data_IF_472930913254
#
_entry.id   IF_472930913254
#
_cell.length_a   1.000
_cell.length_b   1.000
_cell.length_c   1.000
_cell.angle_alpha   90.00
_cell.angle_beta   90.00
_cell.angle_gamma   90.00
#
_symmetry.space_group_name_H-M   'P 1'
#
loop_
_entity.id
_entity.type
_entity.pdbx_description
1 polymer ?
#
# COMPACT_ATOMS: atom_id res chain seq x y z
N UNK A 1 1.26 -3.26 -12.64
CA UNK A 1 1.16 -3.85 -11.48
C UNK A 1 -0.67 -3.84 -10.95
N UNK A 2 -1.57 -4.80 -10.78
CA UNK A 2 -2.95 -4.70 -9.92
C UNK A 2 -2.85 -4.46 -8.77
N UNK A 3 -3.97 -3.97 -7.98
CA UNK A 3 -4.28 -4.27 -6.58
C UNK A 3 -4.53 -5.25 -6.06
N UNK A 4 -4.62 -6.39 -6.96
CA UNK A 4 -4.80 -7.78 -6.40
C UNK A 4 -3.06 -8.17 -6.50
N UNK A 5 -2.46 -7.94 -7.21
CA UNK A 5 -0.66 -8.29 -7.23
C UNK A 5 -0.40 -7.78 -5.87
N UNK A 6 -0.52 -6.19 -5.46
CA UNK A 6 0.12 -5.90 -4.12
C UNK A 6 -0.65 -6.48 -3.14
N UNK A 7 -1.72 -7.24 -3.26
CA UNK A 7 -2.15 -7.46 -1.91
C UNK A 7 -1.65 -8.99 -1.81
N UNK A 8 -1.67 -10.08 -3.20
CA UNK A 8 -1.08 -11.11 -2.91
C UNK A 8 0.99 -10.73 -2.80
N UNK A 9 1.22 -9.93 -3.50
CA UNK A 9 2.50 -10.03 -2.58
C UNK A 9 3.25 -9.49 -1.44
N UNK A 10 2.20 -8.80 -0.70
CA UNK A 10 1.57 -7.96 0.97
C UNK A 10 0.91 -9.05 1.73
N UNK A 11 0.62 -9.64 1.50
CA UNK A 11 -0.75 -10.94 2.30
C UNK A 11 -1.28 -10.36 2.70
N UNK A 12 -2.30 -9.14 1.70
CA UNK A 12 -2.85 -7.73 2.43
C UNK A 12 -4.05 -8.45 1.98
N UNK A 13 -5.17 -7.86 2.91
CA UNK A 13 -6.96 -8.38 1.65
C UNK A 13 -7.06 -6.84 1.64
N UNK A 14 -7.63 -7.25 0.38
CA UNK A 14 -8.03 -6.39 -0.77
C UNK A 14 -8.76 -4.60 -0.34
N UNK A 15 -9.47 -5.47 0.79
CA UNK A 15 -10.97 -4.20 1.55
C UNK A 15 -9.86 -3.46 1.96
N UNK A 16 -8.59 -3.82 2.90
CA UNK A 16 -8.10 -2.84 3.69
C UNK A 16 -6.87 -2.11 2.64
N UNK A 17 -6.54 -2.53 1.39
CA UNK A 17 -5.91 -1.66 0.44
C UNK A 17 -6.66 -0.74 -0.28
N UNK A 18 -8.36 -1.10 -0.44
CA UNK A 18 -8.96 -0.27 -0.80
C UNK A 18 -9.20 0.82 0.39
N UNK A 19 -9.37 0.79 1.39
CA UNK A 19 -9.21 1.47 2.84
C UNK A 19 -8.21 2.68 2.71
N UNK A 20 -7.11 2.04 2.46
CA UNK A 20 -5.66 2.42 2.22
C UNK A 20 -5.76 3.98 0.62
N UNK A 21 -5.78 3.38 0.02
CA UNK A 21 -6.27 4.09 -1.31
C UNK A 21 -7.19 5.27 -0.86
N UNK A 22 -8.31 5.13 -0.48
CA UNK A 22 -9.51 5.96 0.01
C UNK A 22 -9.54 6.86 1.21
N UNK A 23 -8.34 6.82 1.50
CA UNK A 23 -7.83 7.49 2.65
C UNK A 23 -8.81 7.16 4.11
N UNK A 24 -9.39 5.97 4.56
CA UNK A 24 -10.29 5.53 5.14
C UNK A 24 -9.17 5.13 6.28
N UNK A 25 -7.97 5.04 5.94
CA UNK A 25 -7.29 3.78 7.03
C UNK A 25 -5.96 4.65 7.02
N UNK A 26 -5.45 5.34 8.66
CA UNK A 26 -4.49 5.62 8.58
C UNK A 26 -3.28 4.61 8.59
N UNK A 27 -2.61 4.36 8.09
CA UNK A 27 -1.22 3.10 8.28
C UNK A 27 -0.27 3.58 8.78
N UNK A 28 0.48 2.73 9.42
CA UNK A 28 1.92 2.70 9.78
C UNK A 28 3.35 2.93 9.21
N UNK A 29 4.36 4.04 9.38
CA UNK A 29 5.21 4.24 8.06
C UNK A 29 5.70 3.20 8.26
N UNK A 30 5.76 1.73 8.58
CA UNK A 30 6.68 0.52 8.33
C UNK A 30 5.43 0.13 7.31
N UNK A 31 4.16 -0.42 7.15
CA UNK A 31 3.55 -0.57 6.06
C UNK A 31 3.80 0.52 5.07
N UNK A 32 3.45 1.91 5.28
CA UNK A 32 3.82 2.02 4.03
C UNK A 32 5.21 2.37 3.28
N UNK A 33 6.34 1.80 4.09
CA UNK A 33 7.50 1.55 3.61
C UNK A 33 7.66 -0.03 2.81
N UNK A 34 6.65 -1.06 2.99
CA UNK A 34 6.36 -2.21 2.59
C UNK A 34 5.71 -1.49 1.32
N UNK A 35 4.66 -0.51 1.24
CA UNK A 35 3.85 -0.42 0.35
C UNK A 35 5.12 -0.34 -1.26
N UNK A 36 5.69 0.96 -0.55
CA UNK A 36 6.55 1.40 -1.24
C UNK A 36 7.47 0.44 -2.34
N UNK A 37 8.21 -0.03 -1.36
CA UNK A 37 9.22 -1.47 -1.97
C UNK A 37 7.91 -2.50 -2.71
N UNK A 38 6.74 -2.34 -2.64
CA UNK A 38 5.83 -3.64 -3.25
C UNK A 38 5.92 -2.87 -4.86
N UNK A 39 5.65 -1.59 -4.62
CA UNK A 39 5.30 -0.77 -5.89
C UNK A 39 6.72 -0.13 -6.50
N UNK A 40 7.94 -0.59 -6.13
CA UNK A 40 9.11 -0.23 -6.56
C UNK A 40 9.09 1.51 -6.94
N UNK A 41 8.62 2.13 -5.60
CA UNK A 41 8.59 3.34 -5.75
C UNK A 41 9.24 3.97 -4.33
N UNK A 42 9.98 5.63 -4.10
CA UNK A 42 9.91 5.53 -3.09
C UNK A 42 8.63 6.47 -2.26
N UNK A 43 9.05 6.23 -0.37
CA UNK A 43 7.87 6.81 0.39
C UNK A 43 7.20 7.94 -0.26
N UNK A 44 8.29 8.97 -0.46
CA UNK A 44 7.39 10.48 -0.32
C UNK A 44 6.81 10.55 -1.64
N UNK A 45 7.00 9.38 -2.73
CA UNK A 45 5.78 9.45 -3.89
C UNK A 45 4.33 9.02 -3.21
N UNK A 46 4.26 7.99 -2.23
CA UNK A 46 3.22 8.07 -1.68
C UNK A 46 2.71 9.04 -0.27
N UNK A 47 2.98 10.40 -0.52
CA UNK A 47 2.74 11.07 0.58
C UNK A 47 2.28 12.70 -0.26
N UNK A 48 2.59 12.54 -1.58
CA UNK A 48 2.00 13.55 -2.32
C UNK A 48 0.24 13.46 -2.79
#
# INVERSE_FOLDING_TARGET
MTQGDICRKLDMDRSYMSAIEGGKKNITIAKLEELANALDVSVDELLK
#
